data_IF_868342770211
#
_entry.id   IF_868342770211
#
_cell.length_a   1.000
_cell.length_b   1.000
_cell.length_c   1.000
_cell.angle_alpha   90.00
_cell.angle_beta   90.00
_cell.angle_gamma   90.00
#
_symmetry.space_group_name_H-M   'P 1'
#
loop_
_entity.id
_entity.type
_entity.pdbx_description
1 polymer ?
#
# COMPACT_ATOMS: atom_id res chain seq x y z
N UNK A 1 1.41 13.25 -16.01
CA UNK A 1 0.49 12.88 -15.59
C UNK A 1 0.24 11.09 -15.83
N UNK A 2 1.44 10.89 -16.29
CA UNK A 2 0.96 9.00 -16.53
C UNK A 2 1.93 8.24 -15.27
N UNK A 3 2.08 8.64 -14.18
CA UNK A 3 3.13 8.08 -13.16
C UNK A 3 2.05 7.60 -12.13
N UNK A 4 0.42 8.37 -12.09
CA UNK A 4 -0.14 7.05 -10.93
C UNK A 4 -0.75 6.19 -11.45
N UNK A 5 -1.03 6.17 -12.46
CA UNK A 5 -1.56 4.83 -13.57
C UNK A 5 -0.29 3.87 -13.08
N UNK A 6 0.97 4.04 -13.29
CA UNK A 6 1.71 2.43 -12.78
C UNK A 6 1.80 2.23 -11.63
N UNK A 7 1.33 2.88 -10.23
CA UNK A 7 1.03 2.67 -8.80
C UNK A 7 0.06 1.73 -8.50
N UNK A 8 -0.97 1.24 -9.23
CA UNK A 8 -1.78 0.68 -8.74
C UNK A 8 -1.69 -1.11 -8.44
N UNK A 9 -2.25 -1.45 -7.69
CA UNK A 9 -1.66 -3.37 -7.23
C UNK A 9 -2.95 -3.66 -6.88
N UNK A 10 -3.28 -4.58 -7.48
CA UNK A 10 -4.68 -5.56 -6.69
C UNK A 10 -4.50 -6.34 -5.77
N UNK A 11 -5.07 -6.95 -4.87
CA UNK A 11 -4.42 -7.76 -3.96
C UNK A 11 -5.98 -8.79 -3.63
N UNK A 12 -5.55 -9.64 -4.27
CA UNK A 12 -7.16 -10.18 -4.40
C UNK A 12 -7.81 -9.85 -5.74
N UNK A 13 -9.49 -10.13 -5.26
CA UNK A 13 -10.58 -9.90 -6.85
C UNK A 13 -11.16 -7.96 -5.98
N UNK A 14 -10.95 -7.81 -5.13
CA UNK A 14 -12.24 -6.31 -4.13
C UNK A 14 -11.18 -5.68 -3.48
N UNK A 15 -9.82 -5.77 -3.65
CA UNK A 15 -8.95 -5.08 -2.56
C UNK A 15 -8.00 -4.28 -3.94
N UNK A 16 -7.59 -3.10 -3.96
CA UNK A 16 -6.84 -2.01 -4.86
C UNK A 16 -5.70 -1.51 -3.75
N UNK A 17 -4.34 -1.20 -3.73
CA UNK A 17 -3.22 -0.42 -3.23
C UNK A 17 -3.45 0.90 -4.29
N UNK A 18 -3.12 2.35 -3.90
CA UNK A 18 -2.86 3.15 -5.26
C UNK A 18 -1.75 3.74 -4.38
N UNK A 19 -0.63 3.69 -4.62
CA UNK A 19 0.37 4.50 -4.03
C UNK A 19 0.69 5.73 -4.62
N UNK A 20 0.20 6.93 -3.28
CA UNK A 20 0.54 8.31 -3.52
C UNK A 20 1.86 8.72 -3.94
N UNK A 21 2.06 9.69 -4.52
CA UNK A 21 3.42 10.26 -4.62
C UNK A 21 3.63 11.39 -3.48
N UNK A 22 4.67 11.08 -2.47
CA UNK A 22 4.96 11.85 -1.44
C UNK A 22 5.62 13.05 -2.12
N UNK A 23 4.49 13.85 -3.06
CA UNK A 23 5.47 15.31 -2.91
C UNK A 23 4.33 16.48 -2.05
N UNK A 24 5.41 16.04 -0.58
CA UNK A 24 4.32 17.19 0.16
C UNK A 24 5.69 18.15 0.03
N UNK A 25 5.36 19.25 -0.12
CA UNK A 25 6.03 20.50 -0.45
C UNK A 25 5.69 21.00 1.16
N UNK A 26 6.04 20.48 2.25
CA UNK A 26 5.97 20.92 3.68
C UNK A 26 7.50 20.17 4.30
N UNK A 27 7.90 21.03 4.50
CA UNK A 27 9.68 21.51 4.79
C UNK A 27 9.85 20.77 6.10
N UNK A 28 9.05 19.59 6.61
CA UNK A 28 9.25 19.36 8.34
C UNK A 28 9.33 17.84 8.80
N UNK A 29 8.96 17.24 7.55
CA UNK A 29 9.82 15.83 8.00
C UNK A 29 10.46 14.83 6.84
N UNK A 30 11.81 14.93 7.28
CA UNK A 30 12.52 13.82 5.75
C UNK A 30 12.08 12.03 6.12
N UNK A 31 11.08 12.12 6.24
CA UNK A 31 10.39 10.16 6.97
C UNK A 31 11.04 9.71 5.52
N UNK A 32 12.16 9.34 5.27
CA UNK A 32 12.47 8.59 3.58
C UNK A 32 12.21 7.55 3.16
N UNK A 33 11.60 7.28 4.67
CA UNK A 33 11.30 5.31 4.50
C UNK A 33 9.29 5.26 4.57
N UNK A 34 8.58 6.60 4.94
CA UNK A 34 6.98 6.73 4.18
C UNK A 34 6.49 6.33 3.79
N UNK A 35 6.00 5.21 3.03
CA UNK A 35 5.10 5.75 1.94
C UNK A 35 3.66 5.70 2.62
N UNK A 36 2.71 6.31 1.34
CA UNK A 36 1.61 6.67 1.36
C UNK A 36 0.79 5.81 0.88
N UNK A 37 -0.39 4.89 0.46
CA UNK A 37 -1.20 4.39 0.01
C UNK A 37 -2.84 4.58 -0.20
N UNK A 38 -3.30 4.93 -0.83
CA UNK A 38 -4.72 4.92 -0.91
C UNK A 38 -5.46 3.23 -1.00
N UNK A 39 -6.33 2.77 -0.42
CA UNK A 39 -7.04 1.82 0.27
C UNK A 39 -8.33 2.12 -1.07
N UNK A 40 -8.40 1.13 -1.95
CA UNK A 40 -9.69 0.86 -2.28
C UNK A 40 -10.20 -0.40 -2.60
N UNK A 41 -11.42 -0.53 -1.79
CA UNK A 41 -12.64 -1.99 -1.80
C UNK A 41 -13.34 -1.36 -3.01
N UNK A 42 -13.23 -2.66 -3.70
CA UNK A 42 -14.77 -1.99 -4.63
C UNK A 42 -14.83 -3.38 -4.63
N UNK A 43 -16.49 -3.68 -3.77
CA UNK A 43 -17.59 -4.12 -3.50
C UNK A 43 -18.94 -3.88 -4.65
N UNK A 44 -19.57 -4.64 -4.84
CA UNK A 44 -20.81 -4.37 -5.41
C UNK A 44 -21.73 -4.22 -4.65
N UNK A 45 -22.91 -3.39 -4.48
CA UNK A 45 -23.65 -3.36 -3.98
C UNK A 45 -24.13 -4.74 -3.15
N UNK A 46 -24.19 -5.75 -3.63
CA UNK A 46 -24.48 -7.12 -3.40
C UNK A 46 -23.74 -7.41 -2.15
N UNK A 47 -22.57 -7.26 -1.94
CA UNK A 47 -21.25 -7.71 -1.21
C UNK A 47 -21.19 -6.60 0.12
N UNK A 48 -21.98 -5.58 0.80
CA UNK A 48 -22.12 -4.33 1.26
C UNK A 48 -22.16 -5.13 2.71
N UNK A 49 -22.59 -5.91 3.28
CA UNK A 49 -22.25 -7.25 4.14
C UNK A 49 -20.82 -7.29 4.26
N UNK A 50 -20.41 -8.17 3.28
CA UNK A 50 -18.75 -8.31 3.45
C UNK A 50 -17.85 -7.26 3.37
N UNK A 51 -17.63 -6.12 3.30
CA UNK A 51 -17.58 -4.76 3.56
C UNK A 51 -17.50 -4.06 5.14
N UNK A 52 -19.01 -4.11 5.86
CA UNK A 52 -18.63 -4.68 6.81
C UNK A 52 -17.88 -5.22 7.64
N UNK A 53 -17.81 -6.56 7.32
CA UNK A 53 -17.06 -8.05 7.94
C UNK A 53 -15.61 -7.08 7.59
N UNK A 54 -15.21 -6.34 6.55
CA UNK A 54 -13.65 -5.99 7.13
C UNK A 54 -13.54 -4.88 6.87
N UNK A 55 -14.31 -4.56 8.54
CA UNK A 55 -13.63 -3.59 9.49
C UNK A 55 -12.30 -3.53 9.82
N UNK A 56 -11.91 -3.05 9.60
CA UNK A 56 -10.01 -2.68 10.50
C UNK A 56 -9.28 -3.56 9.41
N UNK A 57 -9.78 -3.68 8.50
CA UNK A 57 -8.87 -4.52 7.16
C UNK A 57 -7.67 -3.44 6.72
N UNK A 58 -8.00 -2.05 6.98
CA UNK A 58 -6.96 -1.15 6.72
C UNK A 58 -6.26 -1.21 7.70
N UNK A 59 -6.09 -1.82 8.64
CA UNK A 59 -4.73 -1.74 9.65
C UNK A 59 -3.95 -3.64 9.27
N UNK A 60 -4.80 -4.42 8.58
CA UNK A 60 -4.71 -5.57 8.45
C UNK A 60 -3.61 -5.68 6.69
N UNK A 61 -3.59 -4.43 6.16
CA UNK A 61 -3.07 -4.86 4.92
C UNK A 61 -1.18 -4.62 4.89
N UNK A 62 -0.51 -5.03 4.49
CA UNK A 62 0.94 -5.21 4.97
C UNK A 62 1.88 -5.52 3.17
N UNK A 63 3.00 -4.56 3.18
CA UNK A 63 4.05 -4.70 2.48
C UNK A 63 5.12 -5.74 2.81
N UNK A 64 6.43 -6.40 2.24
CA UNK A 64 7.20 -7.41 2.07
C UNK A 64 7.45 -7.21 1.08
N UNK A 65 8.90 -6.71 1.50
CA UNK A 65 10.49 -6.82 0.83
C UNK A 65 10.91 -7.97 0.74
N UNK A 66 11.19 -9.04 -0.20
CA UNK A 66 11.77 -10.08 -0.98
C UNK A 66 11.28 -11.14 1.08
N UNK A 67 12.16 -11.23 1.54
CA UNK A 67 12.14 -12.47 2.64
C UNK A 67 12.14 -11.45 4.25
N UNK A 68 12.09 -9.73 4.05
CA UNK A 68 11.88 -9.22 4.88
C UNK A 68 10.81 -9.33 5.54
N UNK A 69 10.73 -8.89 7.29
CA UNK A 69 9.69 -8.69 7.74
C UNK A 69 8.52 -8.16 7.29
N UNK A 70 7.04 -8.29 7.67
CA UNK A 70 5.97 -7.67 7.11
C UNK A 70 5.73 -6.13 7.64
N UNK A 71 5.71 -5.27 7.29
CA UNK A 71 5.29 -4.15 6.99
C UNK A 71 3.83 -3.47 7.13
N UNK A 72 3.18 -3.55 7.97
CA UNK A 72 2.03 -3.38 8.66
C UNK A 72 1.64 -1.90 7.94
N UNK A 73 0.44 -2.11 7.61
CA UNK A 73 -0.65 -0.41 7.58
C UNK A 73 -0.44 0.33 8.68
N UNK A 74 -0.71 1.61 8.38
CA UNK A 74 -1.40 2.36 9.43
C UNK A 74 -2.40 3.25 9.04
N UNK A 75 -3.96 3.57 9.73
CA UNK A 75 -4.58 4.26 9.31
C UNK A 75 -4.10 6.07 8.90
N UNK A 76 -3.67 6.56 8.13
CA UNK A 76 -3.63 7.74 8.02
C UNK A 76 -4.72 9.14 8.39
N UNK A 77 -5.91 8.33 7.36
CA UNK A 77 -6.63 9.50 7.02
C UNK A 77 -8.63 8.51 6.80
N UNK A 78 -9.28 8.39 7.27
CA UNK A 78 -10.54 8.25 6.40
C UNK A 78 -11.35 8.90 6.12
N UNK A 79 -11.30 8.91 4.50
CA UNK A 79 -11.57 9.37 3.46
C UNK A 79 -13.61 9.04 3.62
N UNK A 80 -13.73 10.14 3.84
CA UNK A 80 -15.14 9.99 4.30
C UNK A 80 -16.40 9.61 3.16
N UNK A 81 -16.74 8.92 2.90
CA UNK A 81 -18.05 8.54 2.27
C UNK A 81 -17.41 7.73 0.54
N UNK A 82 -16.53 6.49 0.75
CA UNK A 82 -16.23 6.21 -0.76
C UNK A 82 -15.67 4.74 -0.37
N UNK A 83 -15.59 4.37 0.76
CA UNK A 83 -14.62 3.16 1.33
C UNK A 83 -13.19 2.96 0.69
N UNK A 84 -13.03 4.31 1.09
CA UNK A 84 -11.50 4.28 0.48
C UNK A 84 -11.05 4.69 1.64
N UNK A 85 -9.51 4.48 1.92
CA UNK A 85 -8.70 4.36 3.66
C UNK A 85 -7.10 4.90 3.16
N UNK A 86 -6.81 6.62 3.29
CA UNK A 86 -5.31 6.32 3.21
C UNK A 86 -4.68 6.04 4.35
N UNK A 87 -3.51 5.08 3.80
CA UNK A 87 -2.80 4.27 4.43
C UNK A 87 -1.00 4.67 4.74
N UNK A 88 -0.29 4.59 5.92
CA UNK A 88 0.85 4.38 5.73
C UNK A 88 1.95 3.51 5.98
N UNK A 89 2.52 3.28 5.64
CA UNK A 89 3.52 2.09 5.79
C UNK A 89 5.13 2.54 5.94
N UNK A 90 5.47 2.26 7.08
CA UNK A 90 6.92 2.51 7.64
C UNK A 90 7.71 1.57 7.03
N UNK A 91 8.84 1.73 6.14
CA UNK A 91 9.58 1.00 5.91
C UNK A 91 11.11 1.38 6.60
N UNK A 92 11.97 0.11 7.20
CA UNK A 92 12.97 0.05 7.41
C UNK A 92 14.08 0.74 6.59
N UNK A 93 15.27 1.02 6.52
CA UNK A 93 16.62 1.31 6.26
C UNK A 93 16.98 0.16 4.99
N UNK A 94 16.82 -1.16 5.49
CA UNK A 94 16.86 -2.50 5.02
C UNK A 94 16.44 -2.71 3.97
N UNK A 95 14.74 -2.58 4.22
CA UNK A 95 14.04 -3.04 3.02
C UNK A 95 14.00 -1.84 2.30
N UNK A 96 14.20 -0.54 2.34
CA UNK A 96 14.49 0.14 0.94
C UNK A 96 15.81 0.29 0.07
N UNK A 97 16.93 -0.44 1.26
CA UNK A 97 18.00 -0.90 0.12
C UNK A 97 18.10 -1.66 -0.69
N UNK A 98 16.73 -2.79 0.02
CA UNK A 98 16.62 -4.03 -0.78
C UNK A 98 15.89 -3.69 -2.38
N UNK A 99 14.93 -3.01 -1.84
CA UNK A 99 13.88 -2.59 -3.25
C UNK A 99 15.00 -1.62 -4.10
N UNK A 100 16.06 -1.06 -3.62
CA UNK A 100 16.65 -0.48 -4.44
C UNK A 100 17.36 -1.31 -5.37
N UNK A 101 18.00 -2.53 -4.76
CA UNK A 101 18.40 -3.43 -5.20
C UNK A 101 18.14 -4.11 -6.25
N UNK A 102 16.50 -3.89 -6.22
CA UNK A 102 15.89 -4.91 -6.91
C UNK A 102 14.83 -5.64 -6.63
N UNK A 103 14.98 -6.18 -5.21
CA UNK A 103 14.11 -6.80 -4.48
C UNK A 103 12.78 -6.94 -4.98
N UNK A 104 11.80 -8.09 -5.16
CA UNK A 104 10.82 -8.15 -4.92
C UNK A 104 9.98 -7.42 -3.82
N UNK A 105 9.31 -6.62 -4.32
CA UNK A 105 7.93 -6.18 -3.73
C UNK A 105 6.50 -7.02 -3.45
N UNK A 106 6.24 -7.54 -2.24
CA UNK A 106 4.99 -8.04 -2.43
C UNK A 106 3.78 -7.28 -1.08
N UNK A 107 2.66 -7.11 -1.43
CA UNK A 107 1.60 -7.19 -0.95
C UNK A 107 0.58 -8.13 -0.43
N UNK A 108 -0.33 -7.34 0.73
CA UNK A 108 -0.93 -8.26 0.99
C UNK A 108 -2.27 -7.70 1.86
N UNK A 109 -3.28 -8.72 2.64
CA UNK A 109 -4.02 -8.46 3.74
C UNK A 109 -4.35 -9.56 4.65
N UNK A 110 -3.88 -9.60 5.73
CA UNK A 110 -4.02 -10.81 6.52
C UNK A 110 -5.34 -10.30 7.61
N UNK A 111 -6.64 -10.38 7.11
CA UNK A 111 -7.67 -10.21 7.95
C UNK A 111 -8.66 -11.68 8.16
N UNK A 112 -9.18 -11.90 9.13
CA UNK A 112 -9.37 -13.23 9.11
C UNK A 112 -10.94 -13.30 8.42
N UNK A 113 -11.52 -12.23 7.57
CA UNK A 113 -12.48 -11.98 6.88
C UNK A 113 -12.01 -12.31 4.93
N UNK A 114 -10.47 -11.48 5.08
CA UNK A 114 -9.98 -11.70 3.45
C UNK A 114 -8.18 -11.60 4.23
N UNK A 115 -7.99 -12.96 3.50
CA UNK A 115 -6.11 -13.42 4.11
C UNK A 115 -6.18 -13.51 2.51
N UNK A 116 -5.16 -12.66 1.74
CA UNK A 116 -4.78 -12.87 0.47
C UNK A 116 -3.69 -11.79 0.21
N UNK A 117 -3.00 -12.50 -0.77
CA UNK A 117 -1.25 -11.80 -0.95
C UNK A 117 -1.53 -11.47 -2.62
N UNK A 118 -0.82 -10.45 -3.25
CA UNK A 118 -0.46 -10.10 -4.44
C UNK A 118 0.69 -11.13 -4.51
N UNK A 119 0.59 -10.95 -6.09
CA UNK A 119 2.11 -11.81 -6.81
C UNK A 119 3.14 -10.64 -6.75
N UNK A 120 4.26 -11.10 -6.99
CA UNK A 120 5.51 -10.21 -7.50
C UNK A 120 4.97 -8.58 -8.28
N UNK A 121 5.08 -8.02 -7.28
CA UNK A 121 5.01 -6.65 -7.40
C UNK A 121 5.62 -6.07 -8.87
N UNK A 122 5.21 -5.62 -10.28
CA UNK A 122 5.96 -4.92 -10.96
C UNK A 122 7.29 -4.33 -10.63
N UNK A 123 8.42 -4.48 -11.13
CA UNK A 123 9.74 -3.78 -10.68
C UNK A 123 9.48 -2.25 -10.78
N UNK A 124 8.67 -1.93 -12.29
CA UNK A 124 8.12 -0.50 -12.53
C UNK A 124 7.46 0.22 -11.36
N UNK A 125 6.68 -0.20 -10.83
CA UNK A 125 6.52 0.18 -9.40
C UNK A 125 7.39 0.16 -8.11
N UNK A 126 7.91 -0.91 -7.99
CA UNK A 126 8.35 -0.40 -7.11
C UNK A 126 9.59 0.22 -7.03
N UNK A 127 10.37 0.59 -8.80
CA UNK A 127 11.68 1.45 -9.13
C UNK A 127 10.95 2.89 -8.72
N UNK A 128 9.83 3.08 -9.09
CA UNK A 128 9.00 3.90 -9.10
C UNK A 128 8.96 4.91 -7.71
N UNK A 129 8.30 3.76 -6.57
CA UNK A 129 8.51 3.92 -5.05
C UNK A 129 9.71 4.47 -4.39
N UNK A 130 10.88 3.27 -4.67
CA UNK A 130 12.04 3.69 -4.22
C UNK A 130 12.46 5.05 -4.91
N UNK A 131 11.89 5.96 -6.04
CA UNK A 131 12.51 7.07 -6.54
C UNK A 131 12.06 8.10 -5.42
N UNK A 132 10.78 7.90 -5.13
CA UNK A 132 10.00 9.05 -4.32
C UNK A 132 10.39 9.03 -2.67
N UNK A 133 11.27 8.01 -2.07
CA UNK A 133 12.12 7.33 -1.12
C UNK A 133 13.11 7.90 -0.53
N UNK A 134 14.24 8.04 -2.01
CA UNK A 134 15.51 8.75 -2.41
C UNK A 134 15.85 10.04 -2.48
N UNK A 135 14.97 10.51 -2.31
CA UNK A 135 15.12 12.08 -2.90
C UNK A 135 15.50 13.31 -2.12
#
# INVERSE_FOLDING_TARGET
>A
MNDLMNRSIKIGSNISLIFENLITDDSSIPDENHLKATLASKFSDKEEEKLDQLSGVESQVWLQVGENDRVFSTLQENLEGQSQYSLGFNLTNLMLKDLQSGITLFAGVEHPNYNVRTQEIPRTVSDSLTQDLTK
#
